data_IF_871540934890
#
_entry.id   IF_871540934890
#
_cell.length_a   1.000
_cell.length_b   1.000
_cell.length_c   1.000
_cell.angle_alpha   90.00
_cell.angle_beta   90.00
_cell.angle_gamma   90.00
#
_symmetry.space_group_name_H-M   'P 1'
#
loop_
_entity.id
_entity.type
_entity.pdbx_description
1 polymer ?
#
# COMPACT_ATOMS: atom_id res chain seq x y z
N UNK A 1 98.44 -8.73 -25.55
CA UNK A 1 98.02 -7.46 -25.29
C UNK A 1 96.70 -7.35 -25.69
N UNK A 2 95.80 -7.87 -27.41
CA UNK A 2 94.71 -7.88 -28.07
C UNK A 2 93.42 -8.48 -26.81
N UNK A 3 93.73 -9.89 -26.92
CA UNK A 3 92.49 -10.24 -25.90
C UNK A 3 92.39 -10.06 -24.69
N UNK A 4 93.41 -8.94 -23.89
CA UNK A 4 92.81 -8.86 -21.89
C UNK A 4 91.70 -7.59 -22.70
N UNK A 5 92.83 -6.38 -23.33
CA UNK A 5 91.43 -5.31 -23.89
C UNK A 5 89.88 -5.86 -24.47
N UNK A 6 89.85 -6.34 -25.28
CA UNK A 6 88.93 -7.10 -25.69
C UNK A 6 87.57 -7.67 -24.09
N UNK A 7 88.37 -8.27 -23.18
CA UNK A 7 87.48 -8.88 -22.12
C UNK A 7 87.10 -7.84 -21.44
N UNK A 8 88.01 -6.82 -21.32
CA UNK A 8 87.55 -5.52 -20.04
C UNK A 8 86.34 -5.04 -21.19
N UNK A 9 86.54 -4.77 -22.48
CA UNK A 9 85.50 -4.01 -23.13
C UNK A 9 84.61 -4.59 -23.11
N UNK A 10 84.20 -6.27 -23.12
CA UNK A 10 83.01 -6.87 -23.20
C UNK A 10 82.75 -6.79 -21.82
N UNK A 11 82.98 -6.60 -20.74
CA UNK A 11 82.95 -6.68 -19.41
C UNK A 11 82.37 -5.26 -19.23
N UNK A 12 82.66 -4.32 -19.44
CA UNK A 12 82.34 -2.77 -19.12
C UNK A 12 80.93 -2.83 -20.14
N UNK A 13 81.20 -3.14 -21.31
CA UNK A 13 80.11 -3.14 -21.80
C UNK A 13 78.86 -3.56 -21.41
N UNK A 14 78.84 -5.13 -20.75
CA UNK A 14 78.01 -5.68 -20.37
C UNK A 14 76.97 -5.54 -18.69
N UNK A 15 78.44 -4.82 -18.25
CA UNK A 15 78.03 -4.05 -16.75
C UNK A 15 77.18 -2.55 -17.03
N UNK A 16 77.96 -1.87 -17.95
CA UNK A 16 76.56 -0.69 -18.41
C UNK A 16 75.21 -1.01 -18.89
N UNK A 17 75.32 -2.23 -19.75
CA UNK A 17 73.97 -2.60 -20.42
C UNK A 17 73.17 -3.00 -19.20
N UNK A 18 73.73 -4.07 -18.47
CA UNK A 18 72.22 -4.27 -16.80
C UNK A 18 72.30 -3.53 -16.34
N UNK A 19 73.09 -2.30 -15.74
CA UNK A 19 72.90 -1.94 -14.89
C UNK A 19 71.70 -0.53 -15.54
N UNK A 20 72.04 -0.02 -16.88
CA UNK A 20 70.88 1.01 -17.46
C UNK A 20 69.48 0.07 -17.55
N UNK A 21 69.46 -1.47 -18.03
CA UNK A 21 68.62 -1.72 -18.41
C UNK A 21 67.67 -2.24 -16.35
N UNK A 22 68.20 -2.68 -15.83
CA UNK A 22 67.31 -2.70 -14.49
C UNK A 22 67.17 -1.27 -13.84
N UNK A 23 67.77 -0.13 -14.28
CA UNK A 23 67.68 1.13 -13.45
C UNK A 23 66.50 1.74 -14.36
N UNK A 24 66.61 1.41 -15.29
CA UNK A 24 65.03 2.27 -16.67
C UNK A 24 63.63 1.17 -16.14
N UNK A 25 64.01 -0.02 -15.90
CA UNK A 25 62.75 -1.20 -15.52
C UNK A 25 62.23 -0.27 -14.12
N UNK A 26 63.03 -0.58 -13.01
CA UNK A 26 62.60 0.34 -11.74
C UNK A 26 61.96 1.15 -11.82
N UNK A 27 62.90 2.26 -12.73
CA UNK A 27 62.29 3.59 -12.54
C UNK A 27 61.04 3.59 -12.95
N UNK A 28 60.90 2.82 -14.27
CA UNK A 28 59.63 2.93 -15.24
C UNK A 28 58.42 2.15 -13.96
N UNK A 29 58.36 1.31 -13.75
CA UNK A 29 57.98 0.05 -12.52
C UNK A 29 57.38 1.02 -11.88
N UNK A 30 57.46 1.59 -10.99
CA UNK A 30 57.57 2.52 -9.84
C UNK A 30 56.51 3.65 -9.90
N UNK A 31 57.30 4.43 -11.37
CA UNK A 31 56.37 5.25 -11.80
C UNK A 31 55.02 5.42 -12.48
N UNK A 32 54.49 3.88 -12.40
CA UNK A 32 53.66 3.21 -13.45
C UNK A 32 52.47 2.98 -12.00
N UNK A 33 53.65 2.23 -10.89
CA UNK A 33 52.62 1.82 -9.79
C UNK A 33 51.84 3.17 -9.12
N UNK A 34 52.74 3.96 -8.96
CA UNK A 34 52.44 5.14 -8.07
C UNK A 34 51.43 5.89 -8.70
N UNK A 35 51.66 6.30 -9.85
CA UNK A 35 49.84 6.76 -11.08
C UNK A 35 48.74 5.88 -10.86
N UNK A 36 49.51 4.37 -10.85
CA UNK A 36 47.76 3.80 -10.92
C UNK A 36 47.04 4.17 -9.73
N UNK A 37 48.31 3.79 -8.40
CA UNK A 37 47.71 4.08 -6.99
C UNK A 37 46.53 5.64 -6.77
N UNK A 38 47.75 6.06 -7.21
CA UNK A 38 47.15 7.70 -7.07
C UNK A 38 45.47 7.77 -7.90
N UNK A 39 45.10 7.56 -9.33
CA UNK A 39 44.06 7.61 -9.96
C UNK A 39 42.95 6.56 -9.25
N UNK A 40 43.16 5.78 -8.77
CA UNK A 40 42.22 4.94 -8.24
C UNK A 40 41.64 5.16 -7.16
N UNK A 41 42.82 5.84 -6.27
CA UNK A 41 42.29 6.39 -4.52
C UNK A 41 41.42 7.79 -5.11
N UNK A 42 41.57 8.50 -5.89
CA UNK A 42 41.34 9.80 -6.12
C UNK A 42 39.46 9.44 -6.85
N UNK A 43 39.84 8.42 -8.38
CA UNK A 43 38.09 8.56 -8.77
C UNK A 43 37.31 7.76 -7.52
N UNK A 44 37.66 7.08 -6.92
CA UNK A 44 37.21 6.35 -5.73
C UNK A 44 36.38 7.23 -4.75
N UNK A 45 37.80 8.16 -3.86
CA UNK A 45 36.73 8.99 -3.07
C UNK A 45 35.82 9.95 -3.95
N UNK A 46 36.51 10.13 -4.91
CA UNK A 46 34.93 11.53 -5.45
C UNK A 46 33.92 10.59 -5.66
N UNK A 47 33.53 9.32 -6.12
CA UNK A 47 32.36 8.75 -6.10
C UNK A 47 31.79 8.73 -4.98
N UNK A 48 32.39 8.06 -4.14
CA UNK A 48 31.67 7.99 -2.56
C UNK A 48 30.86 9.33 -2.63
N UNK A 49 31.69 10.45 -2.20
CA UNK A 49 31.43 11.75 -1.85
C UNK A 49 30.52 11.88 -2.74
N UNK A 50 29.91 12.04 -3.63
CA UNK A 50 29.39 12.61 -4.89
C UNK A 50 27.87 11.47 -4.27
N UNK A 51 27.90 9.64 -4.06
CA UNK A 51 26.95 9.32 -4.17
C UNK A 51 26.49 9.62 -2.48
N UNK A 52 26.91 9.64 -1.30
CA UNK A 52 26.49 10.21 0.37
C UNK A 52 26.04 11.75 0.01
N UNK A 53 26.54 12.32 -0.60
CA UNK A 53 25.79 14.07 -1.04
C UNK A 53 24.11 14.31 -1.58
N UNK A 54 24.28 13.07 -2.51
CA UNK A 54 22.99 12.78 -3.78
C UNK A 54 22.04 12.01 -2.75
N UNK A 55 22.17 10.90 -1.98
CA UNK A 55 21.21 10.26 -0.85
C UNK A 55 21.10 10.95 -0.31
N UNK A 56 21.89 11.63 0.48
CA UNK A 56 21.17 12.16 1.85
C UNK A 56 20.53 13.53 1.18
N UNK A 57 20.86 14.31 0.45
CA UNK A 57 20.05 15.64 -0.15
C UNK A 57 18.82 14.53 -0.44
N UNK A 58 18.48 13.65 -1.45
CA UNK A 58 17.35 12.91 -1.49
C UNK A 58 16.11 12.73 -0.53
N UNK A 59 17.17 11.91 0.53
CA UNK A 59 15.94 11.62 1.64
C UNK A 59 15.45 12.81 2.41
N UNK A 60 16.52 13.99 2.74
CA UNK A 60 16.06 15.32 3.35
C UNK A 60 14.95 16.18 2.54
N UNK A 61 14.81 15.65 1.00
CA UNK A 61 13.77 16.50 0.36
C UNK A 61 12.56 15.61 0.82
N UNK A 62 12.68 14.28 0.59
CA UNK A 62 11.55 13.18 0.81
C UNK A 62 11.07 13.57 2.48
N UNK A 63 11.82 13.49 3.17
CA UNK A 63 11.11 14.10 4.51
C UNK A 63 10.58 15.28 4.56
N UNK A 64 10.92 16.07 3.86
CA UNK A 64 10.48 17.53 3.88
C UNK A 64 8.65 17.43 3.64
N UNK A 65 8.60 17.18 2.66
CA UNK A 65 7.36 16.97 1.86
C UNK A 65 6.39 16.23 2.77
N UNK A 66 6.68 15.63 4.11
CA UNK A 66 6.04 14.73 4.61
C UNK A 66 5.69 15.23 5.56
N UNK A 67 6.00 16.46 6.28
CA UNK A 67 6.00 17.34 7.97
C UNK A 67 4.66 18.30 7.20
N UNK A 68 4.07 18.96 6.17
CA UNK A 68 3.33 19.92 6.04
C UNK A 68 1.82 18.84 6.53
N UNK A 69 1.42 19.34 7.71
CA UNK A 69 0.27 19.47 7.96
C UNK A 69 -0.92 20.34 7.28
N UNK A 70 -1.86 20.03 6.95
CA UNK A 70 -2.97 20.68 6.10
C UNK A 70 -3.77 22.04 7.15
N UNK A 71 -3.64 23.29 6.79
CA UNK A 71 -4.52 24.16 7.67
C UNK A 71 -5.63 23.92 8.17
N UNK A 72 -6.59 22.90 7.75
CA UNK A 72 -7.44 22.29 8.21
C UNK A 72 -7.82 21.20 8.04
N UNK A 73 -7.84 20.46 9.33
CA UNK A 73 -7.32 19.37 9.69
C UNK A 73 -8.85 18.71 10.21
N UNK A 74 -9.66 17.60 9.71
CA UNK A 74 -10.89 17.13 10.48
C UNK A 74 -11.12 16.41 10.97
N UNK A 75 -10.82 16.11 12.36
CA UNK A 75 -10.64 14.95 13.50
C UNK A 75 -11.94 13.55 13.10
N UNK A 76 -12.93 14.56 12.59
CA UNK A 76 -14.02 13.24 12.78
C UNK A 76 -14.65 14.05 11.97
N UNK A 77 -15.15 13.09 10.28
CA UNK A 77 -16.09 13.60 9.29
C UNK A 77 -18.21 12.97 9.44
N UNK A 78 -18.39 13.58 9.37
CA UNK A 78 -20.19 13.04 9.19
C UNK A 78 -20.53 12.79 8.26
N UNK A 79 -20.65 11.50 8.00
CA UNK A 79 -21.30 11.25 6.41
C UNK A 79 -22.06 10.28 6.36
N UNK A 80 -23.10 10.28 5.90
CA UNK A 80 -24.30 9.49 5.72
C UNK A 80 -25.11 9.15 7.10
N UNK A 81 -24.93 9.82 8.07
CA UNK A 81 -25.38 9.58 9.75
C UNK A 81 -24.14 8.93 10.17
N UNK A 82 -22.99 8.56 9.58
CA UNK A 82 -22.17 7.86 10.33
C UNK A 82 -21.01 8.92 11.13
N UNK A 83 -20.72 8.83 11.96
CA UNK A 83 -19.16 9.17 12.53
C UNK A 83 -17.75 8.32 11.34
N UNK A 84 -16.74 9.09 10.87
CA UNK A 84 -16.09 8.81 10.36
C UNK A 84 -14.75 8.96 10.94
N UNK A 85 -13.53 8.75 10.92
CA UNK A 85 -12.38 9.17 11.80
C UNK A 85 -11.40 9.73 10.31
N UNK A 86 -10.92 10.82 10.66
CA UNK A 86 -10.37 11.48 9.82
C UNK A 86 -9.06 11.10 9.75
N UNK A 87 -8.27 10.44 10.87
CA UNK A 87 -6.82 10.13 11.44
C UNK A 87 -6.24 9.05 10.12
N UNK A 88 -7.69 8.15 9.60
CA UNK A 88 -7.48 6.73 8.74
C UNK A 88 -7.14 7.32 7.62
N UNK A 89 -6.68 6.62 6.51
CA UNK A 89 -6.39 6.49 4.92
C UNK A 89 -8.34 5.97 4.39
N UNK A 90 -8.24 7.21 3.48
CA UNK A 90 -9.73 7.60 3.36
C UNK A 90 -10.24 6.06 2.75
N UNK A 91 -9.49 5.13 1.96
CA UNK A 91 -10.20 3.95 1.31
C UNK A 91 -10.58 3.24 2.75
N UNK A 92 -9.89 3.23 4.03
CA UNK A 92 -10.45 2.40 5.07
C UNK A 92 -11.71 3.31 6.02
N UNK A 93 -11.10 4.79 5.74
CA UNK A 93 -12.07 5.63 6.32
C UNK A 93 -13.25 4.94 6.34
N UNK A 94 -14.20 5.38 4.91
CA UNK A 94 -15.41 5.36 4.42
C UNK A 94 -15.82 3.63 4.31
N UNK A 95 -15.27 2.85 4.75
CA UNK A 95 -16.06 1.68 5.39
C UNK A 95 -16.40 1.64 6.69
N UNK A 96 -16.49 2.22 7.36
CA UNK A 96 -17.17 3.35 8.35
C UNK A 96 -18.66 3.19 8.11
N UNK A 97 -19.17 3.38 6.79
CA UNK A 97 -20.32 3.22 6.42
C UNK A 97 -20.94 1.66 6.59
N UNK A 98 -21.52 1.45 6.74
CA UNK A 98 -22.83 -0.19 6.57
C UNK A 98 -22.91 0.00 5.21
N UNK A 99 -22.81 -0.99 4.30
CA UNK A 99 -23.24 -1.62 3.15
C UNK A 99 -21.87 -1.10 2.21
N UNK A 100 -20.89 -0.30 2.96
CA UNK A 100 -19.79 -0.22 2.05
C UNK A 100 -18.32 -0.94 2.48
N UNK A 101 -17.76 -1.64 1.62
CA UNK A 101 -17.02 -2.30 1.88
C UNK A 101 -15.51 -1.74 1.02
N UNK A 102 -14.52 -2.39 1.64
CA UNK A 102 -13.29 -2.12 0.99
C UNK A 102 -13.07 -2.30 -0.99
N UNK A 103 -13.72 -2.90 -1.69
CA UNK A 103 -13.48 -2.97 -2.86
C UNK A 103 -14.09 -1.51 -3.65
N UNK A 104 -15.71 -1.32 -2.89
CA UNK A 104 -16.31 0.08 -2.85
C UNK A 104 -15.84 1.02 -2.67
N UNK A 105 -15.51 1.39 -1.70
CA UNK A 105 -14.81 2.15 -1.43
C UNK A 105 -14.04 2.67 -1.95
N UNK A 106 -12.80 1.97 -2.60
CA UNK A 106 -11.63 2.28 -3.57
C UNK A 106 -12.36 2.46 -4.94
N UNK A 107 -13.51 1.74 -5.64
CA UNK A 107 -13.96 2.17 -6.90
C UNK A 107 -14.72 3.36 -7.06
N UNK A 108 -15.24 3.33 -5.51
CA UNK A 108 -16.23 5.45 -5.21
C UNK A 108 -14.99 6.39 -5.44
N UNK A 109 -13.82 6.56 -4.83
CA UNK A 109 -12.59 6.96 -4.80
C UNK A 109 -11.79 7.43 -5.80
N UNK A 110 -11.63 6.23 -6.97
CA UNK A 110 -11.20 6.16 -8.13
C UNK A 110 -12.23 6.75 -9.30
N UNK A 111 -13.20 6.86 -8.69
CA UNK A 111 -14.66 7.61 -10.04
C UNK A 111 -15.02 9.00 -9.63
N UNK A 112 -14.29 9.38 -8.05
CA UNK A 112 -14.61 10.85 -7.61
C UNK A 112 -12.77 11.38 -7.78
N UNK A 113 -12.06 10.73 -8.52
CA UNK A 113 -11.03 11.16 -8.76
C UNK A 113 -10.00 11.78 -7.36
N UNK A 114 -10.10 11.26 -6.47
CA UNK A 114 -9.73 11.60 -4.88
C UNK A 114 -8.22 10.44 -5.35
N UNK A 115 -7.40 10.69 -4.90
CA UNK A 115 -6.04 10.31 -3.97
C UNK A 115 -6.01 9.15 -3.12
N UNK A 116 -5.93 7.51 -2.97
CA UNK A 116 -5.89 6.99 -1.84
C UNK A 116 -5.43 7.03 -0.52
N UNK A 117 -3.99 7.80 -0.74
CA UNK A 117 -3.30 7.81 0.27
C UNK A 117 -3.57 8.64 1.04
N UNK A 118 -4.66 9.44 0.60
CA UNK A 118 -4.66 11.25 1.14
C UNK A 118 -5.47 10.58 2.47
N UNK A 119 -5.28 11.27 3.92
CA UNK A 119 -6.28 10.85 4.79
C UNK A 119 -7.73 11.65 5.05
N UNK A 120 -8.73 10.57 5.48
CA UNK A 120 -10.56 11.57 5.77
C UNK A 120 -10.10 12.57 5.95
N UNK A 121 -9.57 13.02 6.78
CA UNK A 121 -9.40 14.53 7.81
C UNK A 121 -8.72 15.46 6.85
N UNK A 122 -8.63 15.37 5.45
CA UNK A 122 -7.75 15.84 4.32
C UNK A 122 -8.92 16.27 3.69
N UNK A 123 -10.03 16.12 3.58
CA UNK A 123 -10.65 15.80 2.67
C UNK A 123 -11.43 17.20 2.71
N UNK A 124 -11.79 18.15 1.37
CA UNK A 124 -12.39 19.44 1.55
C UNK A 124 -13.89 18.72 1.27
N UNK A 125 -15.03 19.89 1.56
CA UNK A 125 -16.11 19.31 2.19
C UNK A 125 -16.97 18.80 0.40
N UNK A 126 -16.37 19.69 -0.78
CA UNK A 126 -16.80 19.40 -1.94
C UNK A 126 -16.24 18.12 -2.84
N UNK A 127 -15.29 17.45 -2.35
CA UNK A 127 -15.04 16.35 -2.21
C UNK A 127 -15.50 14.92 -1.85
N UNK A 128 -15.84 15.22 -0.11
CA UNK A 128 -17.31 14.68 0.84
C UNK A 128 -18.46 14.65 -0.40
N UNK A 129 -18.82 15.62 -0.66
CA UNK A 129 -20.08 15.53 -1.36
C UNK A 129 -19.87 14.70 -2.65
N UNK A 130 -19.05 14.79 -3.45
CA UNK A 130 -18.83 14.30 -4.93
C UNK A 130 -18.40 12.58 -4.51
N UNK A 131 -18.13 12.04 -3.42
CA UNK A 131 -17.88 10.88 -2.74
C UNK A 131 -19.45 10.49 -2.88
N UNK A 132 -20.33 11.26 -1.48
CA UNK A 132 -21.39 10.62 -1.26
C UNK A 132 -22.89 10.61 -2.64
N UNK A 133 -22.29 11.53 -3.55
CA UNK A 133 -23.13 11.69 -4.29
C UNK A 133 -22.95 10.22 -5.66
N UNK A 134 -21.25 9.49 -5.70
CA UNK A 134 -21.47 8.30 -6.34
C UNK A 134 -21.91 7.86 -5.64
N UNK A 135 -21.78 7.60 -4.28
CA UNK A 135 -22.03 6.16 -3.57
C UNK A 135 -23.48 6.30 -3.90
N UNK A 136 -24.72 7.53 -3.66
CA UNK A 136 -25.96 6.92 -3.58
C UNK A 136 -26.32 6.49 -5.04
N UNK A 137 -25.55 7.04 -6.06
CA UNK A 137 -25.90 6.65 -7.29
C UNK A 137 -24.81 5.99 -8.37
N UNK A 138 -24.66 5.29 -7.89
CA UNK A 138 -23.40 4.35 -8.39
C UNK A 138 -23.52 3.78 -10.42
N UNK A 139 -24.78 3.50 -10.68
CA UNK A 139 -25.27 3.16 -11.66
C UNK A 139 -24.75 4.47 -12.73
N UNK A 140 -25.06 5.75 -12.37
CA UNK A 140 -24.94 6.77 -13.50
C UNK A 140 -23.28 7.42 -13.44
N UNK A 141 -22.73 6.49 -12.24
CA UNK A 141 -21.17 6.57 -12.75
C UNK A 141 -20.06 5.87 -13.17
N UNK A 142 -21.13 4.98 -14.08
CA UNK A 142 -20.76 3.42 -14.81
C UNK A 142 -20.26 2.09 -13.72
N UNK A 143 -20.82 2.42 -12.71
CA UNK A 143 -20.67 0.86 -11.85
C UNK A 143 -21.70 0.24 -12.10
N UNK A 144 -20.65 -1.26 -12.47
CA UNK A 144 -22.02 -2.83 -13.01
C UNK A 144 -23.41 -3.14 -12.26
N UNK A 145 -24.24 -3.25 -12.43
CA UNK A 145 -25.00 -3.79 -11.46
C UNK A 145 -24.78 -5.04 -11.26
N UNK A 146 -24.17 -5.83 -11.16
CA UNK A 146 -23.32 -6.91 -10.79
C UNK A 146 -22.57 -7.12 -9.15
N UNK A 147 -22.30 -5.45 -9.45
CA UNK A 147 -21.35 -5.08 -8.10
C UNK A 147 -22.34 -4.32 -7.08
N UNK A 148 -23.35 -4.17 -7.36
CA UNK A 148 -24.26 -3.65 -6.52
C UNK A 148 -24.85 -4.29 -5.07
N UNK A 149 -25.15 -3.97 -4.12
CA UNK A 149 -25.53 -4.93 -2.88
C UNK A 149 -26.84 -5.37 -3.04
N UNK A 150 -27.97 -4.86 -3.66
CA UNK A 150 -29.08 -5.20 -3.36
C UNK A 150 -29.67 -5.24 -5.18
N UNK A 151 -29.60 -6.13 -5.44
CA UNK A 151 -29.88 -6.48 -7.28
C UNK A 151 -31.73 -7.09 -7.05
N UNK A 152 -32.29 -6.55 -7.93
CA UNK A 152 -33.49 -7.31 -8.15
C UNK A 152 -34.15 -7.12 -7.18
N UNK A 153 -34.42 -6.03 -6.55
CA UNK A 153 -35.52 -6.13 -5.26
C UNK A 153 -36.81 -6.68 -5.28
N UNK A 154 -37.81 -7.22 -4.65
CA UNK A 154 -38.77 -7.54 -4.85
C UNK A 154 -39.80 -7.15 -4.69
N UNK A 155 -39.90 -5.59 -4.09
CA UNK A 155 -40.73 -4.30 -4.38
C UNK A 155 -40.99 -4.30 -5.71
N UNK A 156 -39.68 -3.43 -5.84
CA UNK A 156 -39.25 -2.51 -7.27
C UNK A 156 -38.54 -3.30 -8.51
N UNK A 157 -38.01 -4.31 -8.40
CA UNK A 157 -37.47 -5.04 -9.37
C UNK A 157 -36.45 -4.26 -9.74
N UNK A 158 -36.03 -3.09 -9.11
CA UNK A 158 -34.80 -2.32 -9.09
C UNK A 158 -33.03 -3.14 -8.59
N UNK A 159 -32.21 -2.55 -8.94
CA UNK A 159 -30.74 -2.48 -8.67
C UNK A 159 -30.50 -1.41 -7.95
N UNK A 160 -29.65 -1.29 -6.33
CA UNK A 160 -29.88 -0.21 -6.10
C UNK A 160 -29.10 -0.32 -5.17
N UNK A 161 -27.75 -0.03 -4.89
CA UNK A 161 -26.86 0.43 -3.31
C UNK A 161 -27.11 1.10 -2.38
N UNK A 162 -27.72 -0.37 -1.17
CA UNK A 162 -27.84 0.31 0.15
C UNK A 162 -26.83 0.64 1.18
N UNK A 163 -27.04 1.91 1.72
CA UNK A 163 -26.15 2.49 2.46
C UNK A 163 -26.65 2.84 3.88
N UNK A 164 -26.14 2.68 5.02
CA UNK A 164 -26.07 3.16 6.39
C UNK A 164 -27.26 2.54 6.99
N UNK A 165 -28.18 3.49 6.88
CA UNK A 165 -29.22 3.17 7.85
C UNK A 165 -30.27 2.40 7.00
N UNK A 166 -30.13 3.06 5.51
CA UNK A 166 -30.86 2.08 4.63
C UNK A 166 -30.88 0.90 4.66
N UNK A 167 -29.65 0.21 4.51
CA UNK A 167 -29.31 -1.05 4.87
C UNK A 167 -30.11 -2.12 6.01
N UNK A 168 -30.66 -1.71 7.22
CA UNK A 168 -31.04 -2.18 8.51
C UNK A 168 -32.27 -2.01 8.45
N UNK A 169 -33.01 -1.02 7.58
CA UNK A 169 -34.67 -0.87 7.19
C UNK A 169 -34.72 -2.07 6.11
N UNK A 170 -34.10 -1.76 5.35
CA UNK A 170 -34.44 -3.26 4.42
C UNK A 170 -34.09 -4.50 4.74
N UNK A 171 -33.57 -4.83 5.91
CA UNK A 171 -33.03 -6.53 6.30
C UNK A 171 -34.31 -6.11 7.37
N UNK A 172 -34.57 -5.09 7.68
CA UNK A 172 -35.67 -5.44 9.00
C UNK A 172 -37.07 -5.96 7.60
N UNK A 173 -37.46 -5.05 6.86
CA UNK A 173 -38.85 -5.39 5.61
C UNK A 173 -38.69 -6.96 5.03
N UNK A 174 -37.29 -7.31 5.16
CA UNK A 174 -37.48 -8.90 3.96
C UNK A 174 -37.18 -9.51 5.39
N UNK A 175 -36.79 -9.25 6.86
CA UNK A 175 -37.25 -10.53 7.72
C UNK A 175 -38.34 -10.70 8.16
N UNK A 176 -39.29 -9.53 8.16
CA UNK A 176 -40.52 -9.19 8.31
C UNK A 176 -41.56 -10.03 7.60
N UNK A 177 -41.17 -9.59 6.18
CA UNK A 177 -42.08 -10.41 5.06
C UNK A 177 -41.83 -12.12 5.39
N UNK A 178 -39.98 -12.36 5.12
CA UNK A 178 -39.89 -14.04 5.67
C UNK A 178 -41.00 -14.53 6.74
N UNK A 179 -40.86 -13.93 7.96
CA UNK A 179 -41.87 -13.75 9.15
C UNK A 179 -43.23 -14.93 8.78
N UNK A 180 -43.43 -13.30 8.10
CA UNK A 180 -45.64 -13.27 7.45
C UNK A 180 -45.66 -14.47 6.90
N UNK A 181 -44.65 -14.91 5.97
CA UNK A 181 -44.97 -16.13 4.78
C UNK A 181 -44.60 -17.39 5.62
N UNK A 182 -44.44 -17.12 6.99
CA UNK A 182 -43.84 -18.73 7.29
C UNK A 182 -42.84 -19.18 7.00
N UNK A 183 -41.80 -18.66 6.11
CA UNK A 183 -40.97 -19.70 5.80
C UNK A 183 -39.88 -20.06 6.77
N UNK A 184 -39.76 -21.22 6.49
CA UNK A 184 -38.73 -21.75 6.90
C UNK A 184 -37.20 -21.10 7.93
N UNK A 185 -36.43 -20.35 7.06
CA UNK A 185 -35.66 -19.47 7.13
C UNK A 185 -35.95 -17.85 7.47
N UNK A 186 -36.93 -17.85 7.47
CA UNK A 186 -37.73 -16.26 8.57
C UNK A 186 -38.55 -16.78 10.43
N UNK A 187 -38.54 -18.04 10.11
CA UNK A 187 -38.78 -18.50 11.29
C UNK A 187 -37.76 -19.13 11.77
N UNK A 188 -36.07 -19.63 11.60
CA UNK A 188 -35.38 -19.51 12.24
C UNK A 188 -34.51 -18.36 12.04
N UNK A 189 -34.24 -17.20 11.98
CA UNK A 189 -34.23 -15.77 12.31
C UNK A 189 -34.95 -15.32 13.29
N UNK A 190 -36.14 -15.38 13.37
CA UNK A 190 -36.66 -15.16 14.34
C UNK A 190 -36.40 -15.75 15.90
N UNK A 191 -36.44 -17.19 15.75
CA UNK A 191 -35.79 -18.37 16.85
C UNK A 191 -34.35 -17.75 16.77
N UNK A 192 -33.65 -16.81 16.33
CA UNK A 192 -31.94 -16.55 16.37
C UNK A 192 -30.89 -17.54 16.13
N UNK A 193 -31.97 -18.66 15.07
CA UNK A 193 -31.26 -19.61 14.65
C UNK A 193 -30.48 -19.84 13.62
N UNK A 194 -29.19 -20.34 12.91
CA UNK A 194 -28.45 -20.23 12.07
C UNK A 194 -29.23 -20.82 10.61
N UNK A 195 -28.92 -20.14 9.88
CA UNK A 195 -29.77 -20.33 8.53
C UNK A 195 -29.22 -21.37 7.23
N UNK A 196 -28.43 -21.30 6.96
CA UNK A 196 -27.68 -22.03 6.08
C UNK A 196 -27.27 -23.54 6.00
N UNK A 197 -27.98 -24.22 6.92
CA UNK A 197 -27.67 -25.72 6.95
C UNK A 197 -26.32 -26.25 8.00
N UNK A 198 -26.26 -25.08 8.74
CA UNK A 198 -25.48 -25.58 9.55
C UNK A 198 -25.71 -26.77 10.60
N UNK A 199 -24.80 -27.52 11.38
CA UNK A 199 -25.00 -28.16 12.38
C UNK A 199 -25.24 -27.37 13.81
N UNK A 200 -26.29 -27.51 14.17
CA UNK A 200 -27.29 -26.83 15.36
C UNK A 200 -26.20 -27.31 17.03
N UNK A 201 -26.21 -28.57 16.50
CA UNK A 201 -25.56 -29.52 17.56
C UNK A 201 -24.14 -29.17 18.15
N UNK A 202 -23.73 -28.80 17.07
CA UNK A 202 -21.76 -28.60 17.46
C UNK A 202 -21.46 -27.12 17.19
N UNK A 203 -22.17 -26.58 15.95
CA UNK A 203 -21.79 -24.76 15.53
C UNK A 203 -22.96 -23.93 16.20
N UNK A 204 -22.14 -22.63 16.83
CA UNK A 204 -23.17 -21.87 17.38
C UNK A 204 -22.82 -21.60 18.71
N UNK A 205 -22.14 -22.57 19.08
CA UNK A 205 -22.27 -22.29 20.69
C UNK A 205 -21.44 -21.37 21.51
N UNK A 206 -21.64 -20.38 22.61
CA UNK A 206 -20.81 -19.29 23.08
C UNK A 206 -21.11 -19.70 24.52
N UNK A 207 -20.27 -19.85 25.52
CA UNK A 207 -19.77 -19.98 26.90
C UNK A 207 -20.17 -21.52 27.51
N UNK A 208 -20.34 -21.91 28.68
CA UNK A 208 -20.18 -22.91 28.62
C UNK A 208 -21.27 -23.84 28.60
N UNK A 209 -21.42 -24.87 28.63
CA UNK A 209 -22.28 -26.03 28.57
C UNK A 209 -23.60 -26.21 29.39
N UNK A 210 -24.50 -24.93 28.70
CA UNK A 210 -25.93 -25.28 29.40
C UNK A 210 -27.16 -26.48 29.10
N UNK A 211 -28.24 -27.27 30.06
CA UNK A 211 -28.45 -28.36 29.99
C UNK A 211 -29.64 -27.89 28.93
N UNK A 212 -30.52 -28.69 28.85
CA UNK A 212 -31.51 -28.54 28.26
C UNK A 212 -32.30 -27.95 28.61
N UNK A 213 -32.87 -26.70 28.23
CA UNK A 213 -34.01 -25.55 28.73
C UNK A 213 -35.07 -26.37 28.19
N UNK A 214 -36.45 -26.76 29.37
CA UNK A 214 -37.48 -27.35 28.70
C UNK A 214 -38.74 -26.45 28.64
N UNK A 215 -39.40 -25.76 28.17
CA UNK A 215 -40.52 -24.87 28.63
C UNK A 215 -41.76 -25.52 29.47
N UNK A 216 -41.94 -24.99 30.67
CA UNK A 216 -43.22 -25.61 31.33
C UNK A 216 -44.09 -24.92 30.59
#
# INVERSE_FOLDING_TARGET
>A
ITYYNIYIYIYIYIYIYIYIYIYIYIYIYIYIYIYIYIYIYIYIYIYIYIYIYITSYSYVLLCFQSLVIPEKFQHILRVLNTNIDGRRKIAFAITAIKGVGRRYAHVVLRKADIDLNKRAGELSDDEVERVVTIMQNPRQYKIPDWFLNRQKDVKDGKYSQVLANGLDNKLREDLERLKKIRAHRGLRHFWGLRVRGQHTKTTGRRGRTVGVSKKK
#
